data_IF_731477474826
#
_entry.id   IF_731477474826
#
_cell.length_a   1.000
_cell.length_b   1.000
_cell.length_c   1.000
_cell.angle_alpha   90.00
_cell.angle_beta   90.00
_cell.angle_gamma   90.00
#
_symmetry.space_group_name_H-M   'P 1'
#
loop_
_entity.id
_entity.type
_entity.pdbx_description
1 polymer ?
#
# COMPACT_ATOMS: atom_id res chain seq x y z
N UNK A 1 -14.11 4.24 -26.45
CA UNK A 1 -11.97 4.69 -26.64
C UNK A 1 -12.61 5.86 -25.26
N UNK A 2 -11.75 5.58 -24.22
CA UNK A 2 -11.72 6.56 -22.56
C UNK A 2 -10.46 7.05 -22.77
N UNK A 3 -10.63 8.27 -22.47
CA UNK A 3 -9.42 9.41 -22.06
C UNK A 3 -9.48 9.07 -20.40
N UNK A 4 -8.08 8.45 -19.91
CA UNK A 4 -8.23 7.72 -18.34
C UNK A 4 -7.33 9.37 -18.02
N UNK A 5 -7.43 10.60 -16.99
CA UNK A 5 -6.94 11.15 -16.50
C UNK A 5 -6.12 10.21 -14.91
N UNK A 6 -5.14 10.31 -15.03
CA UNK A 6 -4.62 9.57 -13.60
C UNK A 6 -3.84 10.46 -12.98
N UNK A 7 -3.15 10.18 -11.66
CA UNK A 7 -2.49 10.96 -10.56
C UNK A 7 -1.60 10.24 -9.79
N UNK A 8 -0.31 10.25 -9.60
CA UNK A 8 0.35 9.93 -8.70
C UNK A 8 0.00 9.99 -7.26
N UNK A 9 0.08 9.30 -6.00
CA UNK A 9 -0.19 10.02 -4.68
C UNK A 9 0.94 9.85 -4.41
N UNK A 10 2.37 9.58 -4.50
CA UNK A 10 3.48 9.66 -4.40
C UNK A 10 4.42 10.86 -4.68
N UNK A 11 4.51 11.32 -5.53
CA UNK A 11 4.92 12.19 -6.40
C UNK A 11 4.08 13.38 -7.38
N UNK A 12 3.10 13.43 -6.77
CA UNK A 12 1.63 14.72 -7.67
C UNK A 12 1.64 14.31 -9.06
N UNK A 13 2.70 13.67 -9.75
CA UNK A 13 2.90 13.42 -11.42
C UNK A 13 1.51 13.12 -12.06
N UNK A 14 0.89 13.45 -13.00
CA UNK A 14 -0.16 13.85 -13.55
C UNK A 14 0.03 13.08 -15.01
N UNK A 15 -0.86 12.15 -15.63
CA UNK A 15 -1.08 12.24 -16.87
C UNK A 15 -2.39 11.53 -17.41
N UNK A 16 -2.46 12.30 -19.11
CA UNK A 16 -3.73 11.16 -19.77
C UNK A 16 -3.26 9.95 -20.44
N UNK A 17 -3.51 8.77 -19.64
CA UNK A 17 -3.39 7.62 -20.71
C UNK A 17 -4.15 7.60 -21.57
N UNK A 18 -4.60 6.62 -22.47
CA UNK A 18 -5.25 6.47 -23.45
C UNK A 18 -5.43 4.54 -23.30
N UNK A 19 -7.08 4.33 -22.79
CA UNK A 19 -7.24 3.01 -22.56
C UNK A 19 -7.63 2.63 -23.64
N UNK A 20 -7.55 1.50 -24.21
CA UNK A 20 -8.24 0.76 -25.52
C UNK A 20 -9.46 0.08 -24.64
N UNK A 21 -10.55 -0.47 -25.56
CA UNK A 21 -12.05 -0.67 -25.26
C UNK A 21 -11.92 -1.98 -24.71
N UNK A 22 -10.64 -2.83 -25.34
CA UNK A 22 -10.17 -4.10 -24.73
C UNK A 22 -9.27 -4.38 -23.55
N UNK A 23 -8.91 -3.39 -23.23
CA UNK A 23 -7.90 -3.28 -21.71
C UNK A 23 -8.68 -3.09 -20.76
N UNK A 24 -8.95 -4.27 -19.96
CA UNK A 24 -9.43 -4.38 -18.61
C UNK A 24 -9.43 -2.65 -17.92
N UNK A 25 -10.22 -2.42 -17.32
CA UNK A 25 -10.01 -1.02 -16.56
C UNK A 25 -9.38 -1.36 -15.25
N UNK A 26 -8.24 -0.53 -15.55
CA UNK A 26 -7.26 -0.64 -14.24
C UNK A 26 -7.41 0.82 -13.12
N UNK A 27 -8.33 1.17 -12.06
CA UNK A 27 -8.22 2.00 -11.12
C UNK A 27 -6.94 2.79 -10.65
N UNK A 28 -6.00 1.39 -10.40
CA UNK A 28 -4.78 1.75 -9.64
C UNK A 28 -3.62 1.39 -10.58
N UNK A 29 -2.93 2.10 -11.00
CA UNK A 29 -1.50 1.34 -11.64
C UNK A 29 -1.05 1.96 -11.34
N UNK A 30 1.03 1.48 -11.58
CA UNK A 30 2.35 1.82 -10.81
C UNK A 30 2.46 2.94 -11.65
N UNK A 31 3.12 4.24 -11.08
CA UNK A 31 3.66 5.34 -11.39
C UNK A 31 4.82 5.28 -12.42
N UNK A 32 5.17 5.59 -13.50
CA UNK A 32 6.05 5.23 -14.25
C UNK A 32 7.69 6.33 -13.65
N UNK A 33 7.23 7.15 -12.70
CA UNK A 33 8.24 8.05 -12.52
C UNK A 33 8.69 7.67 -11.62
N UNK A 34 8.33 7.04 -10.14
CA UNK A 34 8.77 6.98 -8.57
C UNK A 34 7.74 5.87 -8.02
N UNK A 35 7.40 4.60 -9.25
CA UNK A 35 7.12 3.38 -8.43
C UNK A 35 6.17 3.32 -7.67
N UNK A 36 5.11 4.50 -7.02
CA UNK A 36 3.90 4.85 -6.61
C UNK A 36 2.78 4.39 -7.18
N UNK A 37 2.05 4.42 -6.29
CA UNK A 37 0.11 4.44 -6.93
C UNK A 37 0.33 5.28 -7.91
N UNK A 38 -0.58 4.86 -8.59
CA UNK A 38 -1.05 6.04 -10.03
C UNK A 38 -2.84 5.89 -9.66
N UNK A 39 -2.79 6.77 -9.68
CA UNK A 39 -4.95 6.52 -9.62
C UNK A 39 -5.92 7.24 -10.80
N UNK A 40 -6.46 6.60 -11.03
CA UNK A 40 -7.60 7.47 -12.06
C UNK A 40 -8.25 8.45 -11.15
N UNK A 41 -8.25 10.04 -11.62
CA UNK A 41 -8.41 11.41 -11.18
C UNK A 41 -10.06 11.19 -10.68
N UNK A 42 -11.22 10.33 -11.20
CA UNK A 42 -11.71 9.97 -10.52
C UNK A 42 -12.93 9.31 -9.94
N UNK A 43 -11.68 8.13 -9.53
CA UNK A 43 -11.30 7.19 -8.23
C UNK A 43 -10.74 8.07 -7.37
N UNK A 44 -10.17 8.76 -7.68
CA UNK A 44 -9.03 9.60 -6.73
C UNK A 44 -9.98 10.26 -5.64
N UNK A 45 -10.84 10.82 -5.82
CA UNK A 45 -11.86 10.91 -3.94
C UNK A 45 -12.24 9.51 -3.42
N UNK A 46 -11.80 8.59 -3.82
CA UNK A 46 -11.92 7.48 -2.65
C UNK A 46 -10.58 7.09 -1.78
N UNK A 47 -9.94 7.80 -2.37
CA UNK A 47 -8.29 7.40 -1.80
C UNK A 47 -7.67 9.10 -1.67
N UNK A 48 -8.02 9.98 -1.41
CA UNK A 48 -8.14 11.03 -1.56
C UNK A 48 -9.07 11.63 -0.08
N UNK A 49 -10.05 10.53 0.07
CA UNK A 49 -10.99 10.85 1.48
C UNK A 49 -10.53 10.88 2.77
N UNK A 50 -8.94 11.06 2.59
CA UNK A 50 -8.37 11.14 3.89
C UNK A 50 -6.84 12.21 4.14
N UNK A 51 -7.73 13.14 2.89
CA UNK A 51 -6.77 14.83 3.41
C UNK A 51 -7.82 15.13 4.94
N UNK A 52 -8.78 15.05 5.44
CA UNK A 52 -9.11 15.55 6.83
C UNK A 52 -8.99 13.95 8.04
N UNK A 53 -7.94 13.35 7.76
CA UNK A 53 -7.48 12.29 8.55
C UNK A 53 -7.64 10.89 8.00
N UNK A 54 -6.52 10.36 7.10
CA UNK A 54 -5.97 9.11 7.65
C UNK A 54 -4.89 9.57 8.37
N UNK A 55 -5.22 9.61 9.95
CA UNK A 55 -4.78 9.11 10.89
C UNK A 55 -4.76 7.66 10.35
N UNK A 56 -3.93 7.03 10.24
CA UNK A 56 -3.26 5.61 10.03
C UNK A 56 -3.12 5.88 11.81
N UNK A 57 -4.84 5.14 12.27
CA UNK A 57 -5.08 5.12 13.58
C UNK A 57 -4.21 3.71 13.98
N UNK A 58 -3.40 3.32 12.81
CA UNK A 58 -2.23 1.87 13.52
C UNK A 58 -1.46 2.84 14.08
N UNK A 59 -1.13 2.43 15.06
CA UNK A 59 0.90 3.13 15.59
C UNK A 59 1.57 2.76 14.38
N UNK A 60 2.18 3.55 14.01
CA UNK A 60 3.67 3.72 13.20
C UNK A 60 4.55 2.22 13.36
N UNK A 61 4.75 1.54 12.52
CA UNK A 61 5.38 0.09 12.65
C UNK A 61 6.57 0.80 13.70
N UNK A 62 7.44 -0.09 14.37
CA UNK A 62 9.11 0.53 14.70
C UNK A 62 9.68 -0.84 13.82
N UNK A 63 10.90 -0.14 13.92
CA UNK A 63 11.66 -0.30 12.94
C UNK A 63 12.10 -1.94 13.49
N UNK A 64 11.58 -2.48 14.10
CA UNK A 64 11.94 -4.19 14.45
C UNK A 64 10.72 -4.60 13.87
N UNK A 65 9.71 -4.38 13.73
CA UNK A 65 8.79 -4.77 12.82
C UNK A 65 8.69 -4.77 11.42
N UNK A 66 9.36 -3.62 11.12
CA UNK A 66 9.38 -3.22 9.49
C UNK A 66 10.64 -4.04 9.03
N UNK A 67 12.07 -4.70 9.68
CA UNK A 67 12.57 -5.36 9.81
C UNK A 67 12.31 -6.80 9.48
N UNK A 68 11.49 -7.87 10.52
CA UNK A 68 10.81 -8.50 10.62
C UNK A 68 9.55 -8.81 9.54
N UNK A 69 9.00 -8.08 8.82
CA UNK A 69 8.01 -7.90 7.43
C UNK A 69 9.18 -8.25 6.28
N UNK A 70 10.43 -7.39 6.41
CA UNK A 70 11.36 -7.48 5.07
C UNK A 70 11.87 -8.90 4.76
N UNK A 71 12.48 -9.22 6.45
CA UNK A 71 13.07 -10.59 6.47
C UNK A 71 11.55 -11.80 5.75
N UNK A 72 10.77 -11.88 6.30
CA UNK A 72 9.38 -12.71 5.95
C UNK A 72 9.27 -12.55 4.33
N UNK A 73 9.37 -11.33 3.60
CA UNK A 73 9.37 -11.07 2.34
C UNK A 73 10.42 -12.02 1.57
N UNK A 74 11.83 -11.30 2.43
CA UNK A 74 12.94 -11.74 1.61
C UNK A 74 12.57 -13.60 1.63
N UNK A 75 12.22 -14.21 2.69
CA UNK A 75 12.43 -15.96 3.09
C UNK A 75 11.20 -16.51 1.96
N UNK A 76 9.80 -15.38 1.91
CA UNK A 76 8.85 -16.04 1.37
C UNK A 76 9.19 -16.13 -0.33
N UNK A 77 9.82 -15.14 0.12
CA UNK A 77 9.84 -14.88 -1.61
C UNK A 77 10.57 -16.19 -2.75
N UNK A 78 11.60 -16.64 -1.80
CA UNK A 78 12.89 -17.75 -1.96
C UNK A 78 11.80 -19.29 -1.99
N UNK A 79 11.15 -19.18 -1.61
CA UNK A 79 9.77 -20.43 -1.32
C UNK A 79 8.65 -20.32 -2.34
N UNK A 80 7.88 -19.38 -2.81
CA UNK A 80 6.97 -19.24 -3.76
C UNK A 80 5.94 -19.33 -3.30
N UNK A 81 6.12 -18.37 -1.93
CA UNK A 81 4.80 -18.30 -1.06
C UNK A 81 4.73 -16.96 -0.89
N UNK A 82 3.38 -16.31 -0.82
CA UNK A 82 3.06 -14.93 -0.27
C UNK A 82 3.03 -14.49 1.06
N UNK A 83 3.16 -13.72 1.53
CA UNK A 83 2.82 -12.86 2.66
C UNK A 83 1.04 -12.79 2.37
N UNK A 84 0.24 -13.54 3.45
CA UNK A 84 -1.23 -13.40 3.96
C UNK A 84 -1.23 -11.80 5.03
N UNK A 85 -2.18 -10.99 5.11
CA UNK A 85 -2.63 -10.35 6.17
C UNK A 85 -2.48 -10.99 7.64
N UNK A 86 -2.84 -12.30 7.48
CA UNK A 86 -2.90 -12.86 8.82
C UNK A 86 -1.37 -12.85 9.76
N UNK A 87 0.23 -12.62 8.72
CA UNK A 87 1.29 -12.58 8.88
C UNK A 87 1.61 -11.54 9.03
N UNK A 88 1.16 -10.47 8.47
CA UNK A 88 1.23 -9.16 8.85
C UNK A 88 0.41 -8.84 10.17
N UNK A 89 -0.60 -9.00 10.72
CA UNK A 89 -1.23 -9.29 11.86
C UNK A 89 -0.56 -9.90 13.24
N UNK A 90 -0.23 -10.90 12.78
CA UNK A 90 1.06 -10.94 13.65
C UNK A 90 2.14 -10.44 14.47
N UNK A 91 2.82 -10.06 13.11
CA UNK A 91 3.55 -8.84 13.57
C UNK A 91 3.36 -7.66 14.30
N UNK A 92 2.63 -7.14 14.02
CA UNK A 92 1.85 -6.27 14.30
C UNK A 92 1.22 -6.32 15.86
N UNK A 93 0.53 -7.83 16.52
CA UNK A 93 0.46 -8.13 17.91
C UNK A 93 1.35 -8.60 18.65
N UNK A 94 2.79 -8.40 18.07
CA UNK A 94 3.89 -8.89 18.78
C UNK A 94 4.18 -8.21 20.24
N UNK A 95 3.78 -6.71 20.15
CA UNK A 95 4.49 -6.26 21.01
C UNK A 95 3.12 -6.09 22.56
N UNK A 96 2.38 -6.37 21.97
CA UNK A 96 0.94 -6.41 23.25
C UNK A 96 1.75 -7.22 24.37
N UNK A 97 2.66 -8.71 23.98
CA UNK A 97 2.79 -9.28 25.03
C UNK A 97 4.35 -8.91 25.97
N UNK A 98 4.70 -7.63 25.85
CA UNK A 98 6.26 -7.18 26.27
C UNK A 98 5.71 -6.37 27.70
N UNK A 99 4.54 -5.61 27.96
CA UNK A 99 4.45 -4.80 28.80
C UNK A 99 3.99 -5.81 30.24
N UNK A 100 4.27 -6.83 30.23
CA UNK A 100 3.56 -7.37 31.88
C UNK A 100 4.55 -7.42 32.64
N UNK A 101 4.59 -6.19 33.09
CA UNK A 101 5.42 -6.16 34.58
C UNK A 101 4.88 -7.24 35.74
N UNK A 102 6.02 -7.98 36.70
CA UNK A 102 5.99 -8.68 37.40
C UNK A 102 5.02 -7.78 38.22
N UNK A 103 3.68 -8.73 39.09
CA UNK A 103 3.26 -8.17 39.91
C UNK A 103 2.04 -8.97 40.73
#
# INVERSE_FOLDING_TARGET
MCNVSRCCLACDYQIKTYQALEDEYQEVTVCPKCNGAFVDVFKLGKYIQLSGRTECNGKPLTKEQIDMLEFMIYNYYKKDMDICSCDVERVVKMKEKGARTNG
#
